data_IF_336085074695
#
_entry.id   IF_336085074695
#
_cell.length_a   1.000
_cell.length_b   1.000
_cell.length_c   1.000
_cell.angle_alpha   90.00
_cell.angle_beta   90.00
_cell.angle_gamma   90.00
#
_symmetry.space_group_name_H-M   'P 1'
#
loop_
_entity.id
_entity.type
_entity.pdbx_description
1 polymer ?
#
# COMPACT_ATOMS: atom_id res chain seq x y z
N UNK A 1 3.82 -21.20 2.94
CA UNK A 1 4.06 -21.10 1.51
C UNK A 1 4.38 -22.81 1.32
N UNK A 2 3.95 -23.71 0.61
CA UNK A 2 4.04 -24.90 -0.20
C UNK A 2 5.06 -24.95 -1.09
N UNK A 3 5.91 -26.28 -1.38
CA UNK A 3 7.61 -26.48 -2.05
C UNK A 3 6.78 -25.63 -3.51
N UNK A 4 5.53 -26.10 -3.69
CA UNK A 4 4.80 -25.90 -5.57
C UNK A 4 5.09 -24.37 -5.62
N UNK A 5 3.99 -23.56 -4.65
CA UNK A 5 4.10 -22.12 -4.61
C UNK A 5 5.96 -21.44 -4.76
N UNK A 6 6.45 -21.75 -3.72
CA UNK A 6 8.38 -21.73 -3.70
C UNK A 6 8.68 -21.64 -4.91
N UNK A 7 8.52 -23.11 -6.19
CA UNK A 7 9.14 -22.80 -7.41
C UNK A 7 8.80 -21.97 -7.83
N UNK A 8 7.21 -21.95 -8.04
CA UNK A 8 6.63 -20.96 -8.92
C UNK A 8 7.07 -19.49 -8.26
N UNK A 9 7.20 -18.81 -7.19
CA UNK A 9 7.90 -17.89 -6.77
C UNK A 9 9.09 -17.72 -7.18
N UNK A 10 10.41 -18.78 -7.11
CA UNK A 10 11.35 -19.10 -7.63
C UNK A 10 11.97 -18.53 -9.28
N UNK A 11 10.98 -19.51 -10.10
CA UNK A 11 10.46 -18.80 -11.54
C UNK A 11 10.32 -17.96 -12.35
N UNK A 12 9.25 -17.02 -11.28
CA UNK A 12 8.76 -15.72 -11.59
C UNK A 12 10.13 -14.46 -10.97
N UNK A 13 10.89 -15.10 -9.89
CA UNK A 13 11.85 -13.91 -9.78
C UNK A 13 13.21 -14.40 -10.89
N UNK A 14 13.23 -15.50 -11.24
CA UNK A 14 13.84 -15.45 -12.79
C UNK A 14 13.92 -14.93 -13.53
N UNK A 15 12.80 -15.02 -14.03
CA UNK A 15 11.75 -13.67 -15.33
C UNK A 15 12.30 -12.49 -14.87
N UNK A 16 11.94 -11.75 -13.96
CA UNK A 16 11.72 -10.63 -13.17
C UNK A 16 12.92 -10.08 -13.09
N UNK A 17 13.82 -11.01 -12.63
CA UNK A 17 15.00 -10.22 -12.36
C UNK A 17 15.50 -9.39 -10.58
N UNK A 18 14.20 -9.28 -10.42
CA UNK A 18 14.01 -8.22 -8.64
C UNK A 18 12.94 -9.23 -7.94
N UNK A 19 13.25 -8.99 -6.72
CA UNK A 19 12.24 -9.74 -5.95
C UNK A 19 11.58 -8.75 -5.48
N UNK A 20 11.18 -7.44 -5.60
CA UNK A 20 10.24 -6.32 -5.26
C UNK A 20 10.47 -6.00 -3.77
N UNK A 21 9.35 -5.49 -3.28
CA UNK A 21 8.98 -5.13 -1.58
C UNK A 21 8.71 -5.93 -0.88
N UNK A 22 8.27 -7.39 -1.58
CA UNK A 22 7.62 -8.49 -0.25
C UNK A 22 8.86 -9.24 -0.35
N UNK A 23 9.46 -9.75 -0.99
CA UNK A 23 10.43 -10.32 -1.16
C UNK A 23 11.83 -10.06 -1.16
N UNK A 24 12.75 -11.27 -0.31
CA UNK A 24 14.38 -10.73 -0.36
C UNK A 24 14.45 -11.96 -0.63
N UNK A 25 15.91 -12.15 -1.35
CA UNK A 25 16.81 -13.25 -1.54
C UNK A 25 18.25 -13.20 -1.03
N UNK A 26 18.38 -14.32 0.17
CA UNK A 26 20.21 -14.27 0.08
C UNK A 26 20.52 -15.13 0.06
N UNK A 27 21.81 -15.68 0.12
CA UNK A 27 22.55 -16.53 -0.34
C UNK A 27 22.93 -16.94 1.59
N UNK A 28 22.65 -16.28 2.07
CA UNK A 28 22.99 -16.54 3.96
C UNK A 28 22.30 -15.90 4.69
N UNK A 29 22.33 -16.49 5.83
CA UNK A 29 21.70 -15.72 7.30
C UNK A 29 23.32 -14.67 7.73
N UNK A 30 23.54 -13.19 7.10
CA UNK A 30 24.41 -12.81 7.72
C UNK A 30 24.35 -11.82 8.84
N UNK A 31 25.27 -10.52 8.70
CA UNK A 31 24.76 -9.48 9.59
C UNK A 31 23.83 -8.66 9.85
N UNK A 32 23.59 -8.25 8.38
CA UNK A 32 22.70 -7.25 7.55
C UNK A 32 21.35 -8.03 7.45
N UNK A 33 21.23 -9.37 7.62
CA UNK A 33 19.66 -9.72 7.93
C UNK A 33 18.93 -9.01 8.60
N UNK A 34 19.00 -8.42 10.20
CA UNK A 34 18.21 -7.52 11.11
C UNK A 34 17.88 -6.20 10.48
N UNK A 35 18.42 -5.90 9.21
CA UNK A 35 17.79 -4.46 8.45
C UNK A 35 16.94 -5.10 7.76
N UNK A 36 17.01 -6.16 6.68
CA UNK A 36 15.71 -6.65 5.93
C UNK A 36 14.40 -7.30 7.00
N UNK A 37 14.70 -8.10 8.54
CA UNK A 37 13.59 -7.88 8.88
C UNK A 37 13.49 -6.70 9.84
N UNK A 38 14.03 -5.78 10.35
CA UNK A 38 13.36 -4.72 10.88
C UNK A 38 12.70 -3.74 9.56
N UNK A 39 12.71 -3.75 8.06
CA UNK A 39 12.32 -2.71 7.00
C UNK A 39 10.99 -3.79 6.62
N UNK A 40 11.63 -5.04 6.66
CA UNK A 40 9.93 -5.91 6.38
C UNK A 40 8.74 -5.53 7.88
N UNK A 41 9.11 -5.78 8.79
CA UNK A 41 8.23 -5.67 9.92
C UNK A 41 7.94 -4.55 9.88
N UNK A 42 8.43 -3.18 9.61
CA UNK A 42 8.16 -1.78 9.48
C UNK A 42 7.24 -1.56 7.74
N UNK A 43 7.26 -2.72 7.03
CA UNK A 43 6.48 -2.28 5.77
C UNK A 43 5.65 -3.16 6.29
N UNK A 44 4.81 -3.79 5.11
CA UNK A 44 3.47 -5.07 4.90
C UNK A 44 4.32 -6.49 5.05
N UNK A 45 5.21 -6.31 5.76
CA UNK A 45 5.37 -8.13 6.15
C UNK A 45 6.55 -8.52 5.27
N UNK A 46 6.89 -9.71 4.88
CA UNK A 46 7.27 -10.15 3.25
C UNK A 46 7.93 -11.41 4.01
N UNK A 47 8.46 -12.40 2.34
CA UNK A 47 9.25 -13.95 2.46
C UNK A 47 10.62 -13.49 2.34
N UNK A 48 11.54 -13.98 2.88
CA UNK A 48 12.98 -13.87 3.05
C UNK A 48 13.28 -15.03 2.74
N UNK A 49 13.87 -15.65 1.65
CA UNK A 49 14.24 -17.02 0.69
C UNK A 49 16.02 -16.53 1.39
N UNK A 50 16.66 -17.19 2.01
CA UNK A 50 17.87 -17.95 2.21
C UNK A 50 18.60 -19.41 1.56
N UNK A 51 19.85 -19.17 1.07
CA UNK A 51 20.36 -20.29 -0.11
C UNK A 51 20.01 -20.29 -1.44
N UNK A 52 19.67 -18.70 -2.25
CA UNK A 52 19.80 -19.04 -2.96
C UNK A 52 20.63 -17.61 -3.72
N UNK A 53 21.13 -18.26 -4.58
CA UNK A 53 22.26 -16.71 -5.40
C UNK A 53 21.09 -15.79 -7.02
N UNK A 54 21.44 -14.20 -6.09
CA UNK A 54 20.89 -13.69 -6.87
C UNK A 54 21.74 -13.09 -8.31
N UNK A 55 23.14 -13.19 -7.83
CA UNK A 55 24.28 -13.42 -8.95
C UNK A 55 23.94 -14.75 -10.00
N UNK A 56 23.87 -15.45 -9.52
CA UNK A 56 23.92 -16.54 -10.18
C UNK A 56 22.25 -17.41 -11.25
N UNK A 57 21.23 -16.20 -11.30
CA UNK A 57 20.35 -16.47 -11.50
C UNK A 57 18.91 -16.81 -10.15
N UNK A 58 19.20 -16.64 -9.30
CA UNK A 58 18.59 -17.38 -8.50
C UNK A 58 18.80 -19.09 -7.93
N UNK A 59 20.07 -19.58 -8.58
CA UNK A 59 19.99 -20.88 -8.29
C UNK A 59 20.51 -21.28 -6.72
N UNK A 60 20.41 -22.24 -6.16
CA UNK A 60 20.87 -22.69 -4.98
C UNK A 60 21.93 -22.82 -4.92
N UNK A 61 22.26 -22.27 -3.92
CA UNK A 61 24.05 -22.80 -3.25
C UNK A 61 23.81 -24.00 -2.77
N UNK A 62 25.20 -24.11 -3.26
CA UNK A 62 25.35 -25.57 -2.95
C UNK A 62 26.14 -26.15 -1.47
N UNK A 63 25.40 -26.89 -1.16
CA UNK A 63 25.94 -27.55 0.26
C UNK A 63 25.79 -26.53 1.47
N UNK A 64 24.77 -25.52 0.80
CA UNK A 64 23.72 -24.86 2.24
C UNK A 64 23.12 -25.13 3.28
N UNK A 65 23.65 -25.03 4.21
CA UNK A 65 23.37 -25.87 5.61
C UNK A 65 21.89 -25.05 6.13
N UNK A 66 20.84 -25.36 5.71
CA UNK A 66 19.61 -24.61 5.59
C UNK A 66 18.85 -24.39 7.32
N UNK A 67 19.21 -25.56 8.15
CA UNK A 67 19.14 -25.98 9.67
C UNK A 67 19.30 -24.67 10.08
N UNK A 68 20.72 -24.59 10.13
CA UNK A 68 21.77 -23.74 10.71
C UNK A 68 21.44 -22.64 10.71
N UNK A 69 20.90 -22.07 9.01
CA UNK A 69 20.80 -20.65 8.72
C UNK A 69 19.45 -20.79 9.86
N UNK A 70 18.48 -21.75 9.59
CA UNK A 70 17.18 -21.21 10.38
C UNK A 70 17.57 -20.85 12.01
N UNK A 71 18.21 -21.46 12.43
CA UNK A 71 18.62 -21.41 14.01
C UNK A 71 19.00 -19.63 13.88
N UNK A 72 20.39 -19.28 13.48
CA UNK A 72 20.77 -18.54 13.01
C UNK A 72 20.06 -17.06 13.10
N UNK A 73 19.04 -17.26 11.98
CA UNK A 73 17.83 -16.51 11.92
C UNK A 73 17.01 -16.47 12.82
N UNK A 74 16.31 -17.01 13.86
CA UNK A 74 15.44 -16.64 14.46
C UNK A 74 16.50 -16.19 15.74
N UNK A 75 17.78 -16.51 15.97
CA UNK A 75 18.26 -15.89 16.90
C UNK A 75 18.67 -14.24 16.56
N UNK A 76 19.12 -14.03 14.85
CA UNK A 76 18.87 -12.53 14.88
C UNK A 76 17.66 -11.82 14.81
N UNK A 77 16.16 -12.41 14.78
CA UNK A 77 15.01 -12.07 15.19
C UNK A 77 14.93 -11.14 16.94
N UNK A 78 15.72 -12.22 17.48
CA UNK A 78 15.86 -11.58 19.10
C UNK A 78 16.64 -10.50 19.00
N UNK A 79 16.80 -10.26 17.92
CA UNK A 79 18.20 -8.51 18.28
C UNK A 79 16.92 -7.55 18.01
N UNK A 80 16.08 -7.58 17.27
CA UNK A 80 15.12 -6.57 17.05
C UNK A 80 14.27 -6.18 18.57
N UNK A 81 13.94 -4.95 18.50
CA UNK A 81 12.62 -4.02 19.56
C UNK A 81 11.74 -3.80 18.78
N UNK A 82 10.54 -4.33 18.70
CA UNK A 82 10.01 -5.54 18.93
C UNK A 82 10.78 -6.51 18.33
N UNK A 83 10.68 -7.53 19.64
CA UNK A 83 11.24 -9.02 18.47
C UNK A 83 10.39 -9.36 17.79
N UNK A 84 10.63 -9.53 16.48
CA UNK A 84 10.60 -10.43 15.47
C UNK A 84 9.82 -11.49 15.19
N UNK A 85 8.92 -12.15 15.17
CA UNK A 85 8.29 -13.35 15.39
C UNK A 85 8.30 -14.47 13.83
N UNK A 86 9.19 -14.30 13.13
CA UNK A 86 9.28 -14.74 12.07
C UNK A 86 9.08 -16.25 11.72
N UNK A 87 8.34 -16.64 11.05
CA UNK A 87 8.02 -18.19 10.70
C UNK A 87 8.69 -18.80 9.52
N UNK A 88 9.85 -19.64 10.01
CA UNK A 88 11.13 -20.13 9.11
C UNK A 88 10.73 -21.76 8.76
N UNK A 89 11.02 -22.24 8.05
CA UNK A 89 10.77 -23.36 7.49
C UNK A 89 11.90 -23.82 6.57
N UNK A 90 12.37 -24.70 6.35
CA UNK A 90 13.15 -25.24 5.63
C UNK A 90 12.28 -26.23 4.60
N UNK A 91 12.92 -25.56 3.41
CA UNK A 91 12.31 -26.31 2.11
C UNK A 91 13.51 -27.31 0.92
N UNK A 92 12.52 -28.52 0.70
CA UNK A 92 14.00 -29.12 -0.22
C UNK A 92 13.03 -28.92 -2.22
N UNK A 93 13.83 -28.67 -2.52
CA UNK A 93 13.30 -28.23 -3.95
C UNK A 93 13.41 -29.41 -4.71
N UNK A 94 13.10 -29.64 -5.94
CA UNK A 94 12.54 -30.64 -6.70
C UNK A 94 14.53 -31.14 -7.25
N UNK A 95 14.73 -30.25 -7.00
CA UNK A 95 16.91 -30.94 -7.53
C UNK A 95 17.45 -31.33 -6.21
N UNK A 96 16.72 -31.43 -5.26
CA UNK A 96 17.54 -32.05 -3.89
C UNK A 96 17.65 -31.07 -2.94
N UNK A 97 17.97 -29.52 -3.60
CA UNK A 97 19.03 -28.61 -3.15
C UNK A 97 17.34 -27.71 -1.60
N UNK A 98 18.23 -27.83 -0.73
CA UNK A 98 17.80 -27.27 0.25
C UNK A 98 17.56 -25.67 0.20
N UNK A 99 16.63 -24.74 1.03
CA UNK A 99 16.50 -23.46 1.27
C UNK A 99 15.47 -23.25 2.45
N UNK A 100 16.04 -21.90 2.79
CA UNK A 100 15.23 -21.51 4.08
C UNK A 100 14.01 -20.65 3.55
N UNK A 101 13.00 -20.55 4.05
CA UNK A 101 12.04 -20.16 3.73
C UNK A 101 11.43 -19.36 4.90
N UNK A 102 11.36 -17.81 5.25
CA UNK A 102 10.84 -17.23 6.56
C UNK A 102 10.09 -15.89 5.91
N UNK A 103 8.79 -16.25 6.92
CA UNK A 103 7.49 -15.40 6.42
C UNK A 103 8.00 -14.45 7.81
N UNK A 104 8.29 -13.44 7.72
CA UNK A 104 8.23 -11.83 8.40
C UNK A 104 7.22 -11.13 8.43
N UNK A 105 6.31 -11.19 9.37
CA UNK A 105 5.48 -10.52 9.79
C UNK A 105 5.20 -9.13 10.03
N UNK A 106 4.50 -8.24 9.22
CA UNK A 106 4.36 -6.75 9.59
C UNK A 106 3.85 -6.63 11.37
N UNK A 107 5.35 -5.67 11.47
CA UNK A 107 4.68 -5.25 13.55
C UNK A 107 3.48 -4.58 13.03
N UNK A 108 2.29 -4.51 14.27
CA UNK A 108 1.37 -3.50 14.57
C UNK A 108 1.76 -2.29 14.64
N UNK A 109 0.88 -1.18 14.27
CA UNK A 109 1.45 0.51 14.08
C UNK A 109 1.70 1.08 15.05
N UNK A 110 0.78 0.38 16.08
CA UNK A 110 1.22 1.05 17.69
C UNK A 110 2.84 0.31 18.45
N UNK A 111 2.76 -0.76 17.39
CA UNK A 111 4.44 -1.68 17.85
C UNK A 111 5.45 -1.01 16.86
N UNK A 112 5.66 -0.13 15.77
CA UNK A 112 6.32 0.28 15.22
C UNK A 112 7.04 1.49 15.62
N UNK A 113 8.19 2.06 15.10
CA UNK A 113 9.10 1.43 14.64
C UNK A 113 9.53 0.17 14.97
N UNK A 114 9.83 -1.21 14.53
CA UNK A 114 10.64 -2.16 14.96
C UNK A 114 12.16 -1.76 14.37
N UNK A 115 12.95 -1.72 15.53
CA UNK A 115 14.45 -1.23 15.54
C UNK A 115 15.70 -2.70 15.86
N UNK A 116 16.54 -2.42 15.36
CA UNK A 116 17.87 -3.48 15.82
C UNK A 116 18.42 -2.78 17.09
N UNK A 117 18.06 -3.45 18.09
CA UNK A 117 18.37 -3.04 19.68
C UNK A 117 19.50 -2.30 19.64
N UNK A 118 20.58 -2.77 19.47
CA UNK A 118 22.29 -2.50 19.39
C UNK A 118 22.50 -1.22 19.00
N UNK A 119 21.33 -0.96 18.07
CA UNK A 119 21.42 0.56 17.32
C UNK A 119 20.70 1.71 17.16
N UNK A 120 19.69 1.15 18.59
CA UNK A 120 18.92 2.26 18.90
C UNK A 120 17.96 2.46 17.91
N UNK A 121 17.01 3.50 18.42
CA UNK A 121 15.74 3.75 17.79
C UNK A 121 15.76 4.26 16.41
N UNK A 122 16.71 5.38 16.35
CA UNK A 122 16.79 6.16 14.77
C UNK A 122 17.76 5.89 14.31
N UNK A 123 19.01 4.95 14.85
CA UNK A 123 19.95 4.30 13.63
C UNK A 123 19.45 2.77 13.37
N UNK A 124 18.69 1.95 14.43
CA UNK A 124 18.24 0.72 14.12
C UNK A 124 17.15 0.56 13.37
N UNK A 125 16.07 1.79 13.10
CA UNK A 125 14.86 1.35 12.29
C UNK A 125 15.11 1.47 10.72
N UNK A 126 14.98 0.15 10.07
CA UNK A 126 15.28 0.25 8.42
C UNK A 126 13.31 0.58 7.76
N UNK A 127 12.87 0.83 6.56
CA UNK A 127 12.14 0.35 5.91
C UNK A 127 12.61 -0.04 4.40
N UNK A 128 12.09 -0.85 3.80
CA UNK A 128 12.15 -1.20 2.13
C UNK A 128 11.61 -0.23 1.47
N UNK A 129 12.56 -0.35 0.22
CA UNK A 129 12.57 1.21 -0.75
C UNK A 129 12.99 0.14 -2.02
N UNK A 130 12.30 -0.26 -2.55
CA UNK A 130 12.67 -1.26 -4.18
C UNK A 130 13.05 -2.72 -3.63
N UNK A 131 14.13 -2.70 -3.51
CA UNK A 131 14.76 -3.84 -3.57
C UNK A 131 16.15 -3.89 -2.36
N UNK A 132 15.72 -2.56 -1.38
CA UNK A 132 16.96 -2.07 -0.95
C UNK A 132 16.19 -2.19 0.55
N UNK A 133 16.96 -2.10 1.57
CA UNK A 133 16.73 -1.61 2.99
C UNK A 133 17.50 -0.20 3.09
N UNK A 134 16.50 1.15 3.39
CA UNK A 134 17.13 2.28 4.16
C UNK A 134 16.43 2.52 5.37
N UNK A 135 17.65 3.59 5.90
CA UNK A 135 17.04 3.50 7.24
C UNK A 135 15.61 4.72 6.78
N UNK A 136 15.07 4.56 8.35
CA UNK A 136 14.13 5.60 8.54
C UNK A 136 14.28 6.86 8.47
N UNK A 137 13.67 7.56 8.35
CA UNK A 137 14.01 9.46 8.24
C UNK A 137 13.39 9.74 10.06
N UNK A 138 14.28 10.51 10.71
CA UNK A 138 14.14 10.94 12.01
C UNK A 138 12.42 11.14 11.95
N UNK A 139 11.88 12.07 11.24
CA UNK A 139 10.71 12.33 11.29
C UNK A 139 9.57 11.21 11.12
N UNK A 140 9.76 10.23 10.68
CA UNK A 140 9.37 8.77 10.44
C UNK A 140 9.09 7.93 11.53
N UNK A 141 9.87 8.15 12.62
CA UNK A 141 10.03 8.08 13.45
C UNK A 141 9.62 8.45 14.73
N UNK A 142 9.65 10.05 15.08
CA UNK A 142 9.33 10.66 15.85
C UNK A 142 7.56 10.88 15.45
N UNK A 143 6.52 10.02 14.44
CA UNK A 143 5.68 10.27 14.09
C UNK A 143 4.73 8.49 14.55
N UNK A 144 5.79 7.66 13.88
CA UNK A 144 5.30 6.44 15.03
C UNK A 144 5.29 6.50 16.57
N UNK A 145 6.26 6.92 17.28
CA UNK A 145 6.62 7.15 18.30
C UNK A 145 5.21 8.33 18.76
N UNK A 146 4.53 9.17 18.30
CA UNK A 146 3.65 9.99 18.46
C UNK A 146 2.57 9.36 18.49
N UNK A 147 2.33 8.47 17.58
CA UNK A 147 1.28 7.62 17.66
C UNK A 147 1.09 6.94 18.27
N UNK A 148 1.66 5.96 19.33
CA UNK A 148 1.98 5.46 20.11
C UNK A 148 0.99 5.59 21.89
N UNK A 149 1.06 7.18 21.76
CA UNK A 149 0.03 7.92 22.84
C UNK A 149 -1.09 8.05 22.78
N UNK A 150 -1.54 8.10 21.26
CA UNK A 150 -3.23 7.56 20.81
C UNK A 150 -4.00 8.87 21.01
N UNK A 151 -3.42 9.82 20.51
CA UNK A 151 -3.87 11.30 20.88
C UNK A 151 -5.29 11.24 20.15
N UNK A 152 -6.22 11.75 20.67
CA UNK A 152 -7.98 12.17 20.05
C UNK A 152 -7.91 13.53 19.72
N UNK A 153 -6.82 13.97 17.97
CA UNK A 153 -6.82 14.66 18.37
C UNK A 153 -8.41 15.48 17.09
N UNK A 154 -9.00 14.77 16.62
CA UNK A 154 -10.62 15.02 16.68
C UNK A 154 -11.38 15.74 17.36
N UNK A 155 -10.84 15.74 18.56
CA UNK A 155 -11.75 16.28 19.81
C UNK A 155 -10.85 17.39 20.60
N UNK A 156 -10.07 17.59 19.95
CA UNK A 156 -9.18 19.33 19.62
C UNK A 156 -10.32 20.11 19.55
N UNK A 157 -10.51 21.20 20.45
CA UNK A 157 -11.11 22.50 20.60
C UNK A 157 -10.78 23.30 19.37
N UNK A 158 -11.39 23.78 18.61
CA UNK A 158 -10.91 24.81 17.61
C UNK A 158 -11.62 26.36 17.89
N UNK A 159 -10.95 27.37 18.19
CA UNK A 159 -11.55 28.66 18.89
C UNK A 159 -11.72 29.21 17.40
N UNK A 160 -12.88 29.94 17.72
CA UNK A 160 -13.35 30.60 16.52
C UNK A 160 -14.32 29.85 15.36
N UNK A 161 -14.23 28.59 15.48
CA UNK A 161 -14.73 27.41 14.53
C UNK A 161 -16.13 27.91 15.09
N UNK A 162 -17.42 28.35 13.38
CA UNK A 162 -18.64 28.25 13.77
C UNK A 162 -19.12 26.77 12.85
N UNK A 163 -20.20 26.49 13.15
CA UNK A 163 -21.35 25.49 13.20
C UNK A 163 -22.26 26.12 12.38
N UNK A 164 -22.61 25.42 11.18
CA UNK A 164 -23.94 25.87 10.44
C UNK A 164 -24.88 25.25 10.61
N UNK A 165 -25.72 25.80 11.39
CA UNK A 165 -27.40 26.04 11.79
C UNK A 165 -27.94 24.80 10.78
N UNK A 166 -27.62 25.06 9.64
CA UNK A 166 -28.68 24.09 8.24
C UNK A 166 -28.36 22.65 8.73
N UNK A 167 -27.00 22.30 9.31
CA UNK A 167 -26.40 20.98 9.35
C UNK A 167 -26.81 20.56 10.99
N UNK A 168 -26.24 21.32 11.87
CA UNK A 168 -26.47 21.50 13.03
C UNK A 168 -28.02 20.78 13.78
N UNK A 169 -28.74 21.94 13.21
CA UNK A 169 -29.95 21.32 13.37
C UNK A 169 -30.63 20.28 13.45
N UNK A 170 -30.90 19.55 12.08
CA UNK A 170 -31.33 18.31 11.56
C UNK A 170 -29.95 17.09 12.70
N UNK A 171 -28.67 17.78 12.72
CA UNK A 171 -28.19 16.65 13.69
C UNK A 171 -28.23 16.26 15.12
N UNK A 172 -29.07 17.58 16.12
CA UNK A 172 -29.56 17.46 17.24
C UNK A 172 -30.91 17.17 17.55
N UNK A 173 -31.92 17.46 16.11
CA UNK A 173 -33.16 16.73 16.09
C UNK A 173 -33.19 15.22 16.19
N UNK A 174 -32.00 15.04 15.50
CA UNK A 174 -32.12 13.00 14.81
C UNK A 174 -31.73 12.51 16.61
N UNK A 175 -30.59 13.38 17.10
CA UNK A 175 -30.03 12.74 18.32
C UNK A 175 -30.38 12.49 19.64
N UNK A 176 -31.24 14.04 19.50
CA UNK A 176 -32.70 14.03 20.53
C UNK A 176 -33.89 12.79 20.47
N UNK A 177 -33.91 12.56 19.30
CA UNK A 177 -34.73 11.49 19.14
C UNK A 177 -34.39 9.95 19.21
N UNK A 178 -33.17 9.65 19.33
CA UNK A 178 -31.92 8.52 19.06
C UNK A 178 -31.71 8.10 20.70
N UNK A 179 -31.79 9.40 21.23
CA UNK A 179 -31.24 9.49 22.59
C UNK A 179 -31.72 10.19 23.51
N UNK A 180 -32.97 10.42 23.76
CA UNK A 180 -33.62 11.75 24.58
C UNK A 180 -33.36 11.49 26.36
N UNK A 181 -32.37 10.89 26.82
CA UNK A 181 -31.67 11.19 27.95
C UNK A 181 -30.43 11.73 28.35
N UNK A 182 -29.69 12.18 26.55
CA UNK A 182 -28.64 13.20 26.97
C UNK A 182 -29.03 14.19 26.66
N UNK A 183 -30.38 15.01 26.37
CA UNK A 183 -30.76 15.83 26.41
C UNK A 183 -31.79 16.04 27.69
N UNK A 184 -32.03 15.27 28.44
CA UNK A 184 -32.11 15.90 29.66
C UNK A 184 -32.25 16.50 30.80
N UNK A 185 -30.50 17.05 30.26
CA UNK A 185 -29.90 18.15 31.29
C UNK A 185 -29.78 19.15 30.09
N UNK A 186 -30.58 19.11 29.35
CA UNK A 186 -30.14 20.32 27.89
C UNK A 186 -29.66 20.01 26.47
N UNK A 187 -29.67 21.13 25.38
CA UNK A 187 -29.05 20.43 24.55
C UNK A 187 -27.16 21.24 24.65
N UNK A 188 -26.84 22.22 25.40
CA UNK A 188 -25.38 22.01 25.45
C UNK A 188 -24.91 21.23 26.28
N UNK A 189 -25.08 20.21 26.81
CA UNK A 189 -24.79 19.17 27.92
C UNK A 189 -24.87 18.08 26.77
N UNK A 190 -25.54 17.96 26.26
CA UNK A 190 -25.83 16.87 25.15
C UNK A 190 -25.24 16.71 24.01
N UNK A 191 -24.46 18.14 23.46
CA UNK A 191 -23.63 18.27 22.48
C UNK A 191 -22.09 18.16 23.26
N UNK A 192 -22.26 18.68 24.45
CA UNK A 192 -20.49 18.11 25.17
C UNK A 192 -20.50 16.80 25.19
N UNK A 193 -21.36 15.76 25.78
CA UNK A 193 -21.41 14.52 25.34
C UNK A 193 -21.29 14.19 24.00
N UNK A 194 -21.73 14.38 23.16
CA UNK A 194 -21.94 13.92 21.68
C UNK A 194 -20.24 14.25 21.27
N UNK A 195 -19.28 15.16 22.02
CA UNK A 195 -18.15 15.70 21.37
C UNK A 195 -18.81 16.45 20.18
N UNK A 196 -19.65 17.45 20.36
CA UNK A 196 -19.95 18.33 19.12
C UNK A 196 -18.96 19.77 19.84
N UNK A 197 -18.81 20.06 20.84
CA UNK A 197 -18.05 20.88 21.86
C UNK A 197 -17.13 20.41 22.60
N UNK A 198 -16.16 21.43 23.17
CA UNK A 198 -15.16 21.03 24.29
C UNK A 198 -14.98 21.70 25.29
N UNK A 199 -15.54 22.17 26.33
CA UNK A 199 -15.93 23.28 27.24
C UNK A 199 -16.44 24.84 26.26
N UNK A 200 -17.54 24.28 25.84
CA UNK A 200 -18.11 25.18 24.80
C UNK A 200 -17.46 25.69 23.92
N UNK A 201 -16.15 25.25 22.94
CA UNK A 201 -15.97 25.40 21.82
C UNK A 201 -15.95 24.35 20.82
N UNK A 202 -16.06 24.30 19.71
CA UNK A 202 -16.49 23.25 18.84
C UNK A 202 -15.35 22.50 18.53
N UNK A 203 -15.73 21.18 18.52
CA UNK A 203 -14.31 20.07 18.29
C UNK A 203 -14.11 20.45 16.82
N UNK A 204 -12.43 19.80 16.52
CA UNK A 204 -12.24 19.31 15.15
C UNK A 204 -13.32 18.51 14.01
N UNK A 205 -14.06 17.42 15.18
CA UNK A 205 -14.79 16.70 14.61
C UNK A 205 -16.21 17.53 13.79
N UNK A 206 -16.26 18.26 14.97
CA UNK A 206 -17.61 19.00 14.21
C UNK A 206 -17.26 20.11 13.73
N UNK A 207 -15.89 20.82 13.39
CA UNK A 207 -15.50 21.30 12.47
C UNK A 207 -15.73 20.85 11.15
N UNK A 208 -15.25 19.80 10.80
CA UNK A 208 -15.09 19.02 9.98
C UNK A 208 -16.74 18.41 9.36
N UNK A 209 -17.66 18.12 10.07
CA UNK A 209 -18.70 17.23 9.95
C UNK A 209 -19.73 18.77 9.37
N UNK A 210 -19.88 19.70 10.23
CA UNK A 210 -21.07 20.43 10.25
C UNK A 210 -20.20 22.24 10.08
N UNK A 211 -19.27 22.79 9.81
CA UNK A 211 -18.41 24.10 10.29
C UNK A 211 -19.11 24.42 8.83
N UNK A 212 -18.98 25.89 9.11
CA UNK A 212 -19.19 27.00 7.76
C UNK A 212 -18.58 26.78 6.77
N UNK A 213 -17.25 27.15 7.12
CA UNK A 213 -16.05 26.98 6.16
C UNK A 213 -14.62 25.78 7.09
N UNK A 214 -14.43 24.86 7.43
CA UNK A 214 -13.05 24.32 7.75
C UNK A 214 -12.28 24.75 7.19
N UNK A 215 -11.83 24.97 6.15
CA UNK A 215 -10.71 25.39 5.68
C UNK A 215 -10.26 27.06 5.90
N UNK A 216 -10.71 27.90 6.58
CA UNK A 216 -10.06 28.73 7.10
C UNK A 216 -9.60 28.67 8.45
N UNK A 217 -9.87 27.68 9.03
CA UNK A 217 -8.73 27.27 10.26
C UNK A 217 -8.06 26.23 9.45
N UNK A 218 -7.99 25.55 9.15
CA UNK A 218 -6.91 24.84 8.66
C UNK A 218 -7.02 24.62 6.79
N UNK A 219 -6.06 25.16 6.22
CA UNK A 219 -6.60 25.54 4.60
C UNK A 219 -5.91 23.70 4.02
N UNK A 220 -5.13 23.39 4.61
CA UNK A 220 -4.57 22.18 3.96
C UNK A 220 -6.04 20.96 4.21
N UNK A 221 -6.92 20.86 4.97
CA UNK A 221 -8.21 19.84 5.34
C UNK A 221 -8.77 19.94 4.34
N UNK A 222 -8.15 19.59 2.95
CA UNK A 222 -8.60 19.52 1.43
C UNK A 222 -8.06 18.07 0.68
N UNK A 223 -8.90 18.37 -0.42
CA UNK A 223 -8.96 17.03 -1.02
C UNK A 223 -8.00 17.80 -2.17
N UNK A 224 -6.92 17.24 -2.27
CA UNK A 224 -6.30 17.39 -4.05
C UNK A 224 -6.43 16.53 -5.30
N UNK A 225 -6.73 16.72 -6.03
CA UNK A 225 -7.43 15.81 -7.28
C UNK A 225 -6.22 16.55 -8.56
N UNK A 226 -5.34 15.31 -8.74
CA UNK A 226 -4.34 15.26 -10.17
C UNK A 226 -5.23 14.54 -11.27
N UNK A 227 -4.98 14.99 -12.37
CA UNK A 227 -5.85 14.42 -13.47
C UNK A 227 -4.40 13.99 -14.28
N UNK A 228 -4.48 12.95 -15.13
CA UNK A 228 -3.48 12.43 -15.62
C UNK A 228 -3.59 12.04 -17.19
N UNK A 229 -3.11 11.86 -18.29
CA UNK A 229 -3.03 11.43 -19.44
C UNK A 229 -2.41 10.46 -20.08
N UNK A 230 -1.64 9.57 -18.95
CA UNK A 230 -1.13 8.22 -18.92
C UNK A 230 -0.59 7.82 -17.70
N UNK A 231 0.32 6.84 -17.61
CA UNK A 231 0.24 6.35 -16.35
C UNK A 231 1.25 6.53 -15.35
N UNK A 232 2.35 7.90 -15.92
CA UNK A 232 2.96 7.98 -15.09
C UNK A 232 2.58 9.64 -14.22
N UNK A 233 3.15 9.69 -13.35
CA UNK A 233 3.00 11.10 -12.88
C UNK A 233 3.70 12.60 -13.70
N UNK A 234 4.17 12.05 -14.59
CA UNK A 234 4.92 13.02 -15.48
C UNK A 234 3.84 13.36 -16.36
N UNK A 235 2.90 12.96 -16.70
CA UNK A 235 1.85 12.94 -17.49
C UNK A 235 0.24 13.93 -17.25
N UNK A 236 0.67 14.18 -15.95
CA UNK A 236 -0.32 16.03 -15.38
C UNK A 236 -0.44 16.67 -16.29
N UNK A 237 -1.87 16.90 -16.51
CA UNK A 237 -2.42 17.51 -17.43
C UNK A 237 -3.23 18.79 -16.79
N UNK A 238 -3.71 18.48 -14.96
CA UNK A 238 -4.93 19.48 -14.43
C UNK A 238 -5.54 19.28 -13.06
N UNK A 239 -5.66 19.54 -12.43
CA UNK A 239 -5.91 19.87 -11.05
C UNK A 239 -6.77 20.65 -10.14
N UNK A 240 -7.56 19.72 -9.40
CA UNK A 240 -8.40 20.79 -8.50
C UNK A 240 -7.97 20.29 -7.07
N UNK A 241 -8.60 21.69 -6.30
CA UNK A 241 -8.57 21.58 -4.81
C UNK A 241 -10.26 21.51 -4.45
N UNK A 242 -10.81 20.52 -3.70
CA UNK A 242 -12.35 20.57 -3.18
C UNK A 242 -11.83 20.97 -1.39
N UNK A 243 -12.81 21.84 -1.52
CA UNK A 243 -13.12 22.29 -0.03
C UNK A 243 -14.50 22.13 0.68
N UNK A 244 -14.37 22.58 1.73
CA UNK A 244 -15.92 22.06 2.60
C UNK A 244 -15.99 21.22 3.47
N UNK A 245 -17.30 20.89 4.08
CA UNK A 245 -17.12 19.82 4.99
C UNK A 245 -16.89 18.42 4.49
N UNK A 246 -16.45 16.69 4.76
CA UNK A 246 -16.52 15.94 4.62
C UNK A 246 -17.34 15.61 3.81
N UNK A 247 -18.84 15.70 4.06
CA UNK A 247 -19.57 15.09 2.91
C UNK A 247 -19.72 15.90 1.91
N UNK A 248 -19.61 17.44 1.93
CA UNK A 248 -19.09 18.03 0.67
C UNK A 248 -17.97 17.34 0.01
N UNK A 249 -16.89 17.36 0.94
CA UNK A 249 -15.62 16.81 0.01
C UNK A 249 -15.94 15.04 -0.79
N UNK A 250 -16.77 14.60 -0.11
CA UNK A 250 -17.00 13.12 -0.40
C UNK A 250 -18.09 13.04 -1.88
N UNK A 251 -18.49 14.08 -1.71
CA UNK A 251 -19.36 14.08 -3.20
C UNK A 251 -19.09 14.94 -4.13
N UNK A 252 -18.27 15.83 -3.89
CA UNK A 252 -17.21 16.48 -5.31
C UNK A 252 -16.06 15.38 -5.65
N UNK A 253 -15.61 15.06 -4.81
CA UNK A 253 -14.66 13.68 -5.34
C UNK A 253 -15.69 12.88 -6.44
N UNK A 254 -16.66 12.51 -5.74
CA UNK A 254 -17.21 11.17 -6.47
C UNK A 254 -17.61 11.96 -7.81
N UNK A 255 -18.12 13.32 -8.18
CA UNK A 255 -18.77 14.23 -9.25
C UNK A 255 -17.66 14.00 -10.00
N UNK A 256 -16.30 14.25 -9.63
CA UNK A 256 -15.26 14.67 -10.13
C UNK A 256 -14.56 13.30 -11.16
N UNK A 257 -15.03 12.19 -9.99
CA UNK A 257 -14.35 10.76 -10.48
C UNK A 257 -15.25 10.11 -11.63
N UNK A 258 -16.72 10.19 -11.37
CA UNK A 258 -17.77 10.49 -12.45
C UNK A 258 -17.48 10.83 -13.82
N UNK A 259 -16.78 11.99 -13.58
CA UNK A 259 -16.51 12.52 -15.05
C UNK A 259 -14.94 12.18 -15.71
N UNK A 260 -14.53 11.85 -15.00
CA UNK A 260 -12.96 11.61 -15.14
C UNK A 260 -12.57 9.99 -16.25
N UNK A 261 -13.51 8.88 -14.97
CA UNK A 261 -13.70 7.61 -14.70
C UNK A 261 -14.97 6.98 -14.54
N UNK A 262 -15.44 7.30 -15.30
CA UNK A 262 -16.63 7.00 -15.21
C UNK A 262 -17.09 5.38 -15.03
N UNK A 263 -16.45 4.01 -15.40
CA UNK A 263 -16.37 3.30 -15.64
C UNK A 263 -16.56 2.73 -13.59
N UNK A 264 -16.20 3.23 -12.92
CA UNK A 264 -15.63 3.32 -11.62
C UNK A 264 -16.78 2.84 -10.62
N UNK A 265 -17.63 1.85 -10.03
CA UNK A 265 -18.70 1.75 -9.26
C UNK A 265 -18.40 3.27 -8.40
N UNK A 266 -19.66 4.08 -8.29
CA UNK A 266 -19.74 5.28 -7.38
C UNK A 266 -19.48 4.41 -5.75
N UNK A 267 -20.03 3.95 -5.14
CA UNK A 267 -20.02 3.12 -4.48
C UNK A 267 -18.58 2.80 -3.74
N UNK A 268 -18.15 2.22 -4.15
CA UNK A 268 -16.25 1.90 -4.17
C UNK A 268 -15.60 3.55 -3.61
N UNK A 269 -15.88 4.27 -4.79
CA UNK A 269 -15.05 5.56 -4.61
C UNK A 269 -15.88 6.20 -3.21
N UNK A 270 -16.66 6.47 -2.98
CA UNK A 270 -17.61 6.66 -1.71
C UNK A 270 -16.62 5.99 -0.53
N UNK A 271 -16.59 4.82 -0.63
CA UNK A 271 -15.75 3.89 0.32
C UNK A 271 -14.44 4.70 0.35
N UNK A 272 -13.79 4.52 -0.58
CA UNK A 272 -12.36 5.31 -0.66
C UNK A 272 -12.50 6.35 -0.07
N UNK A 273 -12.51 7.70 -0.85
CA UNK A 273 -13.07 8.50 0.06
C UNK A 273 -13.11 8.74 1.76
N UNK A 274 -14.10 8.43 1.78
CA UNK A 274 -15.01 8.21 3.19
C UNK A 274 -13.47 7.86 4.26
N UNK A 275 -13.05 6.65 4.03
CA UNK A 275 -12.04 6.38 4.57
C UNK A 275 -10.59 6.89 4.61
N UNK A 276 -10.14 7.56 3.19
CA UNK A 276 -9.38 8.70 3.00
C UNK A 276 -9.84 10.01 4.68
N UNK A 277 -10.58 10.31 4.37
CA UNK A 277 -10.91 11.35 5.38
C UNK A 277 -11.40 10.74 6.86
N UNK A 278 -11.92 9.98 6.85
CA UNK A 278 -12.23 9.75 8.41
C UNK A 278 -10.89 8.60 9.05
N UNK A 279 -10.33 8.11 8.27
CA UNK A 279 -8.93 7.40 9.17
C UNK A 279 -7.73 8.00 9.17
N UNK A 280 -7.63 9.52 8.26
CA UNK A 280 -6.60 10.00 7.90
C UNK A 280 -5.73 10.84 9.48
N UNK A 281 -4.57 11.52 9.64
CA UNK A 281 -4.37 11.28 10.50
C UNK A 281 -4.53 13.11 10.53
N UNK A 282 -5.20 14.06 11.66
CA UNK A 282 -5.44 14.89 12.18
C UNK A 282 -4.42 15.67 12.94
N UNK A 283 -2.90 14.96 13.13
CA UNK A 283 -1.87 15.91 14.38
C UNK A 283 -1.24 16.61 13.50
N UNK A 284 -0.87 18.01 14.47
CA UNK A 284 -0.18 18.75 14.28
C UNK A 284 0.93 18.38 13.11
N UNK A 285 1.30 17.51 13.05
CA UNK A 285 2.21 16.88 12.08
C UNK A 285 1.79 16.99 10.52
N UNK A 286 0.82 16.58 10.68
CA UNK A 286 -0.19 15.74 9.13
C UNK A 286 -1.08 16.97 9.14
N UNK A 287 -1.45 17.65 9.89
CA UNK A 287 -2.23 18.64 8.99
C UNK A 287 -1.98 19.55 7.88
N UNK A 288 -0.54 19.88 7.61
CA UNK A 288 -0.09 20.47 6.44
C UNK A 288 0.06 19.53 5.47
N UNK A 289 -0.85 18.39 5.19
CA UNK A 289 -1.01 17.78 4.17
C UNK A 289 -2.06 17.24 4.08
N UNK A 290 -2.73 17.38 2.53
CA UNK A 290 -4.09 17.33 2.09
C UNK A 290 -4.46 15.83 2.21
N UNK A 291 -5.25 15.36 2.08
CA UNK A 291 -5.54 13.98 1.06
C UNK A 291 -5.80 14.21 -0.37
N UNK A 292 -5.01 13.35 -1.30
CA UNK A 292 -4.60 13.06 -2.70
C UNK A 292 -5.21 12.49 -3.12
N UNK A 293 -6.24 12.44 -4.68
CA UNK A 293 -6.67 11.65 -5.59
C UNK A 293 -5.49 11.96 -6.82
N UNK A 294 -5.72 10.89 -7.37
CA UNK A 294 -4.51 11.01 -8.77
C UNK A 294 -5.34 9.72 -9.81
N UNK A 295 -5.87 10.55 -10.80
CA UNK A 295 -6.58 9.84 -11.65
C UNK A 295 -6.02 9.74 -12.67
N UNK A 296 -5.48 8.17 -12.65
CA UNK A 296 -4.26 7.98 -14.26
C UNK A 296 -5.18 7.24 -15.27
N UNK A 297 -4.71 6.69 -16.25
CA UNK A 297 -5.15 6.16 -17.41
C UNK A 297 -5.47 4.64 -16.87
N UNK A 298 -4.84 4.03 -15.67
CA UNK A 298 -4.61 2.66 -15.36
C UNK A 298 -5.04 2.95 -14.08
N UNK A 299 -5.21 3.43 -13.39
CA UNK A 299 -5.70 3.36 -11.69
C UNK A 299 -6.16 4.54 -10.99
N UNK A 300 -6.75 4.40 -10.03
CA UNK A 300 -7.24 5.80 -9.29
C UNK A 300 -5.92 5.38 -7.84
N UNK A 301 -5.57 6.28 -7.97
CA UNK A 301 -4.85 6.53 -5.88
C UNK A 301 -5.66 7.30 -5.50
N UNK A 302 -6.13 6.93 -3.87
CA UNK A 302 -6.08 7.85 -3.16
C UNK A 302 -5.47 7.19 -1.64
N UNK A 303 -4.71 8.67 -1.53
CA UNK A 303 -3.16 8.84 -0.16
C UNK A 303 -4.07 10.07 0.56
N UNK A 304 -3.77 9.27 2.33
CA UNK A 304 -4.30 9.91 3.17
C UNK A 304 -2.80 10.04 4.19
N UNK A 305 -2.51 11.56 4.87
CA UNK A 305 -1.67 11.42 5.49
C UNK A 305 -2.11 10.44 6.77
N UNK A 306 -0.88 9.79 7.60
CA UNK A 306 -1.11 9.01 8.75
C UNK A 306 -0.96 6.95 8.05
N UNK A 307 -0.58 6.41 8.98
CA UNK A 307 -0.35 4.79 8.10
C UNK A 307 -1.41 4.37 9.17
N UNK A 308 -1.77 2.90 8.58
CA UNK A 308 -2.61 2.28 9.44
C UNK A 308 -2.63 2.48 10.83
N UNK A 309 -3.58 2.01 11.95
CA UNK A 309 -3.77 2.43 13.01
C UNK A 309 -4.14 1.04 14.06
N UNK A 310 -3.30 1.43 15.54
CA UNK A 310 -3.71 0.46 16.05
C UNK A 310 -3.17 -0.92 16.00
N UNK A 311 -4.13 -2.05 16.51
CA UNK A 311 -3.59 -3.36 15.90
C UNK A 311 -4.17 -4.01 14.64
N UNK A 312 -3.92 -3.68 13.80
CA UNK A 312 -4.53 -3.73 12.66
C UNK A 312 -2.78 -3.61 11.56
N UNK A 313 -2.96 -5.03 10.78
CA UNK A 313 -1.95 -5.00 9.72
C UNK A 313 -2.78 -4.64 8.22
N UNK A 314 -1.86 -4.38 7.35
CA UNK A 314 -2.71 -4.21 5.80
C UNK A 314 -2.91 -6.22 5.47
N UNK A 315 -2.71 -6.76 6.00
CA UNK A 315 -3.42 -8.11 5.71
C UNK A 315 -5.19 -8.27 6.44
N UNK A 316 -4.86 -7.71 7.28
CA UNK A 316 -6.49 -7.73 7.95
C UNK A 316 -7.12 -7.15 7.77
N UNK A 317 -6.96 -6.03 6.75
CA UNK A 317 -8.07 -4.85 5.91
C UNK A 317 -8.74 -5.35 5.61
N UNK A 318 -10.29 -4.96 6.32
CA UNK A 318 -11.36 -5.14 5.83
C UNK A 318 -11.87 -7.21 6.40
N UNK A 319 -11.27 -7.48 7.28
CA UNK A 319 -11.94 -8.30 8.04
C UNK A 319 -13.10 -7.94 9.12
N UNK A 320 -13.84 -8.80 9.44
CA UNK A 320 -15.39 -8.48 10.21
C UNK A 320 -14.36 -8.21 11.13
N UNK A 321 -15.25 -6.83 12.25
CA UNK A 321 -14.70 -6.79 13.75
C UNK A 321 -13.58 -5.42 14.20
N UNK A 322 -12.87 -5.88 12.73
CA UNK A 322 -11.24 -4.88 12.77
C UNK A 322 -11.79 -3.73 12.55
N UNK A 323 -11.74 -2.74 12.98
CA UNK A 323 -12.52 -1.48 12.52
C UNK A 323 -11.45 -0.37 14.06
N UNK A 324 -10.36 -0.65 14.13
CA UNK A 324 -9.94 0.54 14.61
C UNK A 324 -9.80 2.24 14.21
N UNK A 325 -10.07 3.02 14.83
CA UNK A 325 -10.25 4.88 13.98
C UNK A 325 -9.41 5.31 15.25
N UNK A 326 -8.48 6.13 14.81
CA UNK A 326 -7.51 7.32 15.70
C UNK A 326 -8.89 8.75 15.97
N UNK A 327 -9.70 8.46 14.96
CA UNK A 327 -10.83 9.70 15.07
C UNK A 327 -12.01 8.71 15.29
N UNK A 328 -12.04 9.04 16.65
CA UNK A 328 -13.93 7.95 17.27
C UNK A 328 -14.59 9.00 16.95
N UNK A 329 -14.36 10.43 17.02
CA UNK A 329 -15.35 11.42 17.51
C UNK A 329 -16.00 11.91 16.22
N UNK A 330 -14.79 12.06 15.26
CA UNK A 330 -15.07 12.02 13.60
C UNK A 330 -16.09 10.95 13.24
N UNK A 331 -16.08 9.78 13.09
CA UNK A 331 -16.74 8.61 12.86
C UNK A 331 -18.11 8.71 13.55
N UNK A 332 -17.92 9.21 14.51
CA UNK A 332 -19.56 9.01 15.36
C UNK A 332 -20.32 10.27 14.51
N UNK A 333 -20.06 11.46 14.49
CA UNK A 333 -20.56 12.79 14.01
C UNK A 333 -20.47 12.27 12.02
N UNK A 334 -19.94 11.40 11.55
CA UNK A 334 -20.04 12.04 10.02
C UNK A 334 -20.91 10.53 9.93
N UNK A 335 -20.44 9.38 10.72
CA UNK A 335 -21.78 8.30 10.45
C UNK A 335 -23.03 8.26 9.84
N UNK A 336 -23.58 8.74 10.85
CA UNK A 336 -25.29 8.82 10.12
C UNK A 336 -25.29 9.31 9.08
N UNK A 337 -24.36 10.47 8.36
CA UNK A 337 -24.63 11.19 7.33
C UNK A 337 -24.08 10.93 6.11
N UNK A 338 -23.05 9.68 6.08
CA UNK A 338 -21.89 9.28 4.95
C UNK A 338 -22.61 8.04 4.78
N UNK A 339 -22.62 7.15 5.88
CA UNK A 339 -22.59 5.92 5.87
C UNK A 339 -24.22 5.41 5.76
N UNK A 340 -24.75 5.77 4.72
CA UNK A 340 -26.30 4.89 4.28
C UNK A 340 -25.64 3.51 3.83
N UNK A 341 -25.55 2.55 4.42
CA UNK A 341 -25.80 1.11 4.43
C UNK A 341 -23.92 0.52 4.28
N UNK A 342 -23.11 0.95 5.00
CA UNK A 342 -21.88 0.33 4.75
C UNK A 342 -21.40 0.40 6.46
N UNK A 343 -21.92 -0.90 7.33
CA UNK A 343 -20.64 -1.10 8.19
C UNK A 343 -19.25 -1.93 7.86
N UNK A 344 -18.77 -1.73 6.76
CA UNK A 344 -17.83 -2.69 6.38
C UNK A 344 -16.44 -2.22 5.44
N UNK A 345 -17.10 -0.47 5.24
CA UNK A 345 -15.81 -0.11 4.13
C UNK A 345 -15.44 -0.73 3.57
N UNK A 346 -13.87 -1.06 3.84
CA UNK A 346 -12.82 -1.40 3.06
C UNK A 346 -13.38 -3.19 2.24
N UNK A 347 -14.37 -3.49 3.26
CA UNK A 347 -14.22 -5.14 2.44
C UNK A 347 -15.92 -4.21 1.73
N UNK A 348 -16.45 -3.77 2.01
CA UNK A 348 -17.35 -3.01 1.41
C UNK A 348 -17.28 -2.97 -0.23
N UNK A 349 -15.95 -1.75 -0.49
CA UNK A 349 -15.77 -1.46 -1.54
C UNK A 349 -14.64 -2.22 -2.85
N UNK A 350 -14.01 -3.21 -1.48
CA UNK A 350 -13.61 -4.62 -2.36
C UNK A 350 -14.91 -5.36 -2.98
N UNK A 351 -15.76 -5.76 -2.54
CA UNK A 351 -17.60 -6.28 -2.89
C UNK A 351 -17.95 -5.24 -4.07
N UNK A 352 -17.85 -4.45 -4.20
CA UNK A 352 -18.29 -3.13 -5.00
C UNK A 352 -17.28 -3.68 -6.55
N UNK A 353 -16.27 -3.26 -6.00
CA UNK A 353 -15.47 -3.70 -7.21
C UNK A 353 -15.30 -4.90 -7.87
N UNK A 354 -15.46 -6.13 -6.75
CA UNK A 354 -15.69 -7.41 -7.69
C UNK A 354 -16.93 -7.82 -8.71
N UNK A 355 -17.86 -7.11 -7.68
CA UNK A 355 -19.14 -7.35 -8.69
C UNK A 355 -19.50 -6.27 -9.86
N UNK A 356 -18.24 -5.17 -9.85
CA UNK A 356 -18.20 -4.74 -11.17
C UNK A 356 -16.71 -5.22 -11.74
N UNK A 357 -16.76 -6.31 -11.76
CA UNK A 357 -15.64 -7.22 -12.46
C UNK A 357 -13.68 -6.58 -12.68
N UNK A 358 -13.92 -5.46 -11.62
CA UNK A 358 -12.26 -4.89 -11.08
C UNK A 358 -11.57 -5.62 -10.29
N UNK A 359 -10.00 -5.25 -10.71
CA UNK A 359 -9.12 -6.43 -9.86
C UNK A 359 -9.32 -5.84 -8.09
N UNK A 360 -9.10 -6.60 -7.01
CA UNK A 360 -8.67 -6.18 -5.82
C UNK A 360 -7.99 -4.66 -5.87
N UNK A 361 -8.53 -4.10 -4.74
CA UNK A 361 -8.06 -2.87 -4.47
C UNK A 361 -6.20 -3.30 -3.55
N UNK A 362 -5.10 -2.65 -4.34
CA UNK A 362 -3.83 -2.58 -3.18
C UNK A 362 -3.72 -1.19 -2.62
N UNK A 363 -3.17 -1.61 -1.41
CA UNK A 363 -2.51 -0.74 -0.22
C UNK A 363 -1.38 -1.21 0.05
N UNK A 364 -0.89 0.32 -0.15
CA UNK A 364 0.47 0.95 0.26
C UNK A 364 0.69 1.92 1.19
N UNK A 365 1.45 1.67 2.10
CA UNK A 365 1.92 2.53 3.56
C UNK A 365 3.15 2.50 3.55
N UNK A 366 3.23 3.74 4.54
CA UNK A 366 4.62 4.01 4.92
C UNK A 366 4.61 4.58 6.00
N UNK A 367 5.35 5.50 6.79
CA UNK A 367 5.60 5.54 8.15
C UNK A 367 4.03 6.69 8.56
N UNK A 368 3.91 7.72 7.34
CA UNK A 368 3.50 8.98 7.31
C UNK A 368 1.86 9.09 6.06
N UNK A 369 1.88 8.03 5.15
CA UNK A 369 0.72 7.85 4.68
C UNK A 369 0.10 6.49 4.13
N UNK A 370 -0.90 6.67 4.00
CA UNK A 370 -1.84 5.15 3.37
C UNK A 370 -1.97 5.75 2.07
N UNK A 371 -1.36 4.78 0.55
CA UNK A 371 -1.84 5.14 -0.50
C UNK A 371 -3.14 3.58 -0.80
N UNK A 372 -4.66 4.08 -1.30
CA UNK A 372 -5.60 2.90 -1.62
C UNK A 372 -5.04 2.79 -2.90
N UNK A 373 -4.71 1.91 -3.86
CA UNK A 373 -5.12 1.62 -5.33
C UNK A 373 -5.52 1.15 -5.96
N UNK A 374 -6.79 1.61 -6.97
CA UNK A 374 -7.47 0.86 -7.62
C UNK A 374 -7.20 0.72 -8.85
N UNK A 375 -7.00 -0.64 -9.10
CA UNK A 375 -7.00 -0.19 -10.94
C UNK A 375 -7.96 0.01 -11.94
N UNK A 376 -7.60 0.63 -12.74
CA UNK A 376 -8.80 1.06 -13.37
C UNK A 376 -9.66 0.42 -14.32
N UNK A 377 -8.52 -0.66 -14.62
CA UNK A 377 -9.38 -1.87 -15.71
C UNK A 377 -10.05 -2.68 -15.30
N UNK A 378 -11.43 -3.21 -15.58
CA UNK A 378 -12.21 -4.50 -15.47
C UNK A 378 -11.58 -5.89 -15.55
N UNK A 379 -11.63 -6.56 -14.78
CA UNK A 379 -11.13 -8.28 -14.81
C UNK A 379 -11.76 -9.16 -15.95
N UNK A 380 -11.27 -8.73 -17.15
CA UNK A 380 -12.10 -9.19 -18.51
C UNK A 380 -12.54 -8.57 -19.68
N UNK A 381 -12.34 -7.10 -19.44
CA UNK A 381 -12.25 -5.82 -19.85
C UNK A 381 -10.80 -5.66 -19.92
N UNK A 382 -10.05 -5.97 -19.77
CA UNK A 382 -8.24 -5.96 -20.14
C UNK A 382 -8.44 -6.84 -21.17
N UNK A 383 -7.66 -5.79 -22.57
CA UNK A 383 -6.87 -6.36 -23.07
C UNK A 383 -6.26 -7.55 -22.30
N UNK A 384 -6.24 -9.14 -22.77
CA UNK A 384 -5.87 -10.35 -22.54
C UNK A 384 -4.31 -9.43 -22.39
N UNK A 385 -3.62 -9.08 -21.06
CA UNK A 385 -2.44 -9.24 -21.51
C UNK A 385 -1.86 -9.99 -21.97
N UNK A 386 -1.47 -9.62 -23.35
CA UNK A 386 -1.04 -10.24 -24.92
C UNK A 386 -0.25 -11.34 -24.57
N UNK A 387 -1.06 -12.33 -24.08
CA UNK A 387 0.45 -13.30 -23.71
C UNK A 387 1.71 -13.15 -24.27
N UNK A 388 2.73 -12.53 -23.14
CA UNK A 388 3.57 -11.53 -24.19
C UNK A 388 4.30 -12.36 -25.13
N UNK A 389 3.79 -11.93 -26.65
CA UNK A 389 3.66 -12.56 -27.59
C UNK A 389 5.61 -13.08 -27.40
N UNK A 390 5.84 -14.08 -27.81
CA UNK A 390 7.01 -14.95 -27.73
C UNK A 390 8.05 -13.70 -28.34
N UNK A 391 7.62 -12.84 -28.89
CA UNK A 391 8.36 -11.36 -29.03
C UNK A 391 8.74 -10.50 -27.74
N UNK A 392 7.45 -10.46 -27.14
CA UNK A 392 7.49 -9.44 -26.19
C UNK A 392 8.50 -9.85 -24.41
N UNK A 393 7.99 -11.11 -24.94
CA UNK A 393 8.50 -12.06 -23.79
C UNK A 393 10.33 -11.99 -24.17
N UNK A 394 11.00 -12.17 -25.31
CA UNK A 394 12.34 -12.21 -25.18
C UNK A 394 12.94 -10.61 -25.15
N UNK A 395 12.19 -9.55 -25.81
CA UNK A 395 12.34 -7.85 -25.27
C UNK A 395 12.40 -7.85 -23.95
N UNK A 396 11.98 -7.72 -23.62
CA UNK A 396 11.45 -8.27 -21.82
C UNK A 396 12.91 -9.02 -21.34
N UNK A 397 13.55 -10.41 -21.62
CA UNK A 397 14.56 -10.49 -21.12
C UNK A 397 15.92 -10.20 -21.62
N UNK A 398 15.61 -9.62 -22.64
CA UNK A 398 16.56 -8.77 -23.19
C UNK A 398 17.22 -7.53 -22.69
N UNK A 399 15.92 -6.70 -22.47
CA UNK A 399 16.06 -5.22 -21.46
C UNK A 399 16.46 -5.56 -20.16
N UNK A 400 16.48 -7.10 -19.83
CA UNK A 400 16.86 -7.15 -18.18
C UNK A 400 18.26 -7.51 -18.57
N UNK A 401 18.87 -8.12 -19.49
CA UNK A 401 20.38 -8.46 -19.71
C UNK A 401 20.95 -8.26 -20.99
N UNK A 402 20.86 -7.44 -21.35
CA UNK A 402 21.82 -6.68 -22.05
C UNK A 402 21.99 -7.51 -23.15
N UNK A 403 22.36 -8.31 -23.15
CA UNK A 403 23.01 -9.75 -24.63
C UNK A 403 22.29 -11.19 -24.20
N UNK A 404 22.16 -11.75 -25.18
CA UNK A 404 20.85 -12.99 -24.56
C UNK A 404 21.52 -14.20 -25.99
N UNK A 405 21.58 -15.12 -25.88
CA UNK A 405 21.40 -16.19 -26.91
C UNK A 405 20.20 -17.10 -26.71
N UNK A 406 19.81 -17.38 -28.27
CA UNK A 406 18.15 -18.30 -28.25
C UNK A 406 18.43 -19.25 -26.95
N UNK A 407 19.58 -20.21 -26.66
CA UNK A 407 19.36 -20.97 -25.43
C UNK A 407 18.94 -20.28 -24.31
N UNK A 408 19.54 -19.34 -24.19
CA UNK A 408 18.88 -18.13 -22.69
C UNK A 408 17.84 -18.02 -22.92
N UNK A 409 17.06 -17.71 -23.95
CA UNK A 409 15.69 -16.95 -24.47
C UNK A 409 14.96 -18.56 -24.14
N UNK A 410 15.06 -19.86 -24.53
CA UNK A 410 14.50 -20.98 -24.34
C UNK A 410 14.46 -21.02 -22.48
N UNK A 411 15.47 -21.04 -22.05
CA UNK A 411 15.71 -21.48 -20.84
C UNK A 411 14.46 -20.93 -20.11
N UNK A 412 14.90 -19.45 -20.37
CA UNK A 412 14.22 -18.36 -19.51
C UNK A 412 12.37 -18.49 -19.89
N UNK A 413 12.78 -18.00 -20.70
CA UNK A 413 11.03 -17.96 -21.04
C UNK A 413 9.84 -19.35 -21.17
N UNK A 414 10.89 -20.49 -21.25
CA UNK A 414 10.08 -21.97 -21.28
C UNK A 414 9.10 -21.92 -22.43
N UNK A 415 9.18 -20.91 -23.79
CA UNK A 415 8.78 -21.06 -25.30
C UNK A 415 9.61 -22.05 -26.01
N UNK A 416 9.29 -22.83 -26.96
CA UNK A 416 9.49 -23.42 -27.81
C UNK A 416 10.96 -22.69 -28.69
N UNK A 417 11.55 -23.77 -28.86
CA UNK A 417 12.56 -23.13 -29.57
C UNK A 417 12.54 -22.57 -30.96
N UNK A 418 11.81 -22.87 -31.51
CA UNK A 418 11.18 -22.71 -32.70
C UNK A 418 10.44 -21.19 -32.27
N UNK A 419 9.73 -21.10 -31.40
CA UNK A 419 8.95 -19.44 -31.13
C UNK A 419 9.95 -18.65 -30.75
N UNK A 420 10.93 -19.19 -30.14
CA UNK A 420 12.18 -18.08 -29.67
C UNK A 420 12.98 -17.38 -30.50
N UNK A 421 13.48 -18.36 -31.93
CA UNK A 421 13.79 -17.84 -32.93
C UNK A 421 13.43 -17.53 -34.05
N UNK A 422 12.02 -17.20 -34.14
CA UNK A 422 11.29 -16.42 -34.48
C UNK A 422 10.57 -15.06 -34.18
N UNK A 423 10.92 -14.72 -32.76
CA UNK A 423 10.91 -13.90 -32.06
C UNK A 423 12.09 -13.18 -32.05
N UNK A 424 13.37 -13.75 -32.01
CA UNK A 424 14.64 -13.24 -32.21
C UNK A 424 14.71 -12.24 -33.81
N UNK A 425 14.23 -13.52 -35.07
CA UNK A 425 14.50 -13.15 -36.45
C UNK A 425 13.55 -11.84 -36.48
N UNK A 426 12.41 -11.61 -35.75
CA UNK A 426 11.30 -10.35 -35.96
C UNK A 426 11.81 -9.45 -35.49
N UNK A 427 12.52 -9.28 -34.51
CA UNK A 427 13.72 -8.29 -33.51
C UNK A 427 14.53 -7.58 -34.19
N UNK A 428 15.34 -8.83 -34.95
CA UNK A 428 16.31 -8.05 -35.78
C UNK A 428 15.57 -7.50 -37.23
N UNK A 429 14.77 -8.12 -38.13
CA UNK A 429 14.14 -7.52 -38.96
C UNK A 429 13.80 -6.07 -38.54
N UNK A 430 13.09 -5.70 -37.57
CA UNK A 430 12.55 -4.19 -37.12
C UNK A 430 13.73 -3.35 -36.26
N UNK A 431 15.08 -4.08 -36.51
CA UNK A 431 16.10 -3.19 -36.26
C UNK A 431 16.32 -2.89 -34.62
N UNK A 432 15.69 -3.92 -33.89
CA UNK A 432 15.82 -3.71 -32.33
C UNK A 432 16.58 -4.38 -31.88
N UNK A 433 17.20 -5.25 -32.62
CA UNK A 433 18.07 -6.27 -32.20
C UNK A 433 19.49 -6.97 -33.00
N UNK A 434 20.55 -6.76 -32.71
CA UNK A 434 21.50 -6.89 -34.22
C UNK A 434 22.33 -8.40 -33.68
N UNK A 435 22.96 -9.50 -34.12
CA UNK A 435 23.36 -10.65 -33.69
C UNK A 435 25.46 -10.15 -33.54
N UNK A 436 25.31 -10.97 -32.68
CA UNK A 436 26.96 -10.11 -32.50
C UNK A 436 27.91 -11.32 -33.66
N UNK A 437 27.14 -11.98 -33.98
CA UNK A 437 28.21 -13.44 -34.71
C UNK A 437 27.63 -13.26 -36.48
N UNK A 438 28.37 -13.33 -37.46
CA UNK A 438 27.93 -13.67 -38.94
C UNK A 438 27.81 -15.06 -39.16
N UNK A 439 26.15 -15.39 -39.72
CA UNK A 439 26.06 -16.67 -40.14
C UNK A 439 25.65 -17.43 -38.67
N UNK A 440 25.27 -18.76 -39.01
CA UNK A 440 24.45 -19.48 -37.82
C UNK A 440 25.55 -20.03 -37.34
N UNK A 441 25.82 -19.47 -36.24
CA UNK A 441 27.05 -19.93 -35.15
C UNK A 441 26.31 -20.53 -33.96
N UNK A 442 27.08 -21.58 -33.54
CA UNK A 442 26.39 -21.76 -32.34
C UNK A 442 26.84 -20.98 -30.81
N UNK A 443 27.73 -20.00 -30.93
CA UNK A 443 28.19 -18.76 -29.66
C UNK A 443 27.18 -17.83 -30.22
N UNK A 444 25.91 -17.94 -31.37
CA UNK A 444 25.41 -16.29 -31.40
C UNK A 444 24.14 -16.48 -30.18
N UNK A 445 24.78 -14.53 -29.83
CA UNK A 445 24.29 -13.74 -29.19
C UNK A 445 23.42 -12.91 -29.66
N UNK A 446 22.46 -12.14 -29.17
CA UNK A 446 22.01 -10.80 -29.59
C UNK A 446 22.33 -9.70 -29.13
N UNK A 447 22.29 -8.49 -29.42
CA UNK A 447 22.62 -6.99 -28.58
C UNK A 447 21.86 -6.25 -29.21
N UNK A 448 21.32 -4.59 -28.85
CA UNK A 448 20.71 -4.05 -29.08
C UNK A 448 21.16 -2.92 -30.04
N UNK A 449 20.32 -2.66 -30.93
CA UNK A 449 21.32 -1.80 -32.16
C UNK A 449 21.59 -0.62 -31.48
#
# INVERSE_FOLDING_TARGET
MNTQELEQLIRRLRVTGTAGLDVEVRVGVGKQVVETLSAMSNNCGGTLIVGLSVRDGFAPVPGFAAERARDKLLSRCEQLTPTVRAQAEVHTLTNGASVLVAEVPEMFPRDKPCYVQKRGLYDGSFQRAADNNVPLLAHDIDHYVAEQSQPTWDEEPIPGASLDEAMLRPFVNRQERLRPDLFAAGTAQALESLGVVNNGTSTLAAMLTMGTNPQNHYPQLTVTVGIYAGPSERDYTDGVVLSGTIAALINQAIDLVKHHAPEYPQGAIREAVTNALLHRDYSHLARAYPVQMRVFTDRLEVTNPGALYGSITTRELGEEGLNPTRNRRLVELVGPTVAKGSGLGFAAMQRLLADATFPAPEVRTTATSLTLVLPRHQVGAAPNPKALTARDQVLQLFNARGTISAAEATAVTGLSRSAVQKALAQLVSTGVLEPTEAGRSPKQRYRQV
#
